data_IF_070344760682
#
_entry.id   IF_070344760682
#
_cell.length_a   1.000
_cell.length_b   1.000
_cell.length_c   1.000
_cell.angle_alpha   90.00
_cell.angle_beta   90.00
_cell.angle_gamma   90.00
#
_symmetry.space_group_name_H-M   'P 1'
#
loop_
_entity.id
_entity.type
_entity.pdbx_description
1 polymer ?
#
# COMPACT_ATOMS: atom_id res chain seq x y z
N UNK A 1 16.10 -6.23 -10.89
CA UNK A 1 15.74 -5.48 -10.47
C UNK A 1 14.45 -4.64 -10.08
N UNK A 2 14.44 -3.93 -9.41
CA UNK A 2 13.35 -3.26 -8.57
C UNK A 2 12.81 -2.37 -9.27
N UNK A 3 11.38 -2.09 -9.08
CA UNK A 3 10.45 -1.42 -9.52
C UNK A 3 9.11 -0.92 -8.31
N UNK A 4 9.58 0.62 -8.54
CA UNK A 4 8.77 1.18 -7.47
C UNK A 4 7.30 1.83 -7.77
N UNK A 5 6.55 1.85 -6.93
CA UNK A 5 4.91 2.46 -7.35
C UNK A 5 4.38 3.30 -6.03
N UNK A 6 3.67 3.98 -6.79
CA UNK A 6 2.52 5.33 -5.86
C UNK A 6 1.21 4.82 -6.25
N UNK A 7 0.66 4.42 -4.95
CA UNK A 7 -0.63 4.66 -4.77
C UNK A 7 -1.02 5.30 -4.11
N UNK A 8 -2.27 6.53 -4.62
CA UNK A 8 -3.05 7.71 -4.06
C UNK A 8 -4.42 7.33 -4.25
N UNK A 9 -5.13 7.83 -2.95
CA UNK A 9 -6.66 7.49 -3.63
C UNK A 9 -6.60 8.28 -2.07
N UNK A 10 -8.16 8.77 -2.15
CA UNK A 10 -9.17 9.35 -1.39
C UNK A 10 -10.48 8.62 -0.84
N UNK A 11 -10.65 8.29 0.80
CA UNK A 11 -11.57 7.61 1.46
C UNK A 11 -12.65 8.50 1.25
N UNK A 12 -13.99 8.06 1.47
CA UNK A 12 -14.90 8.72 2.21
C UNK A 12 -14.61 8.92 3.46
N UNK A 13 -15.44 10.08 4.12
CA UNK A 13 -14.37 10.44 5.84
C UNK A 13 -15.38 9.20 6.36
N UNK A 14 -16.08 8.53 6.59
CA UNK A 14 -16.97 7.73 6.96
C UNK A 14 -16.32 5.87 6.99
N UNK A 15 -15.66 5.93 5.82
CA UNK A 15 -14.75 5.06 5.30
C UNK A 15 -13.21 4.73 5.75
N UNK A 16 -12.72 6.17 6.08
CA UNK A 16 -11.06 6.03 6.14
C UNK A 16 -10.77 4.94 7.52
N UNK A 17 -11.29 4.87 8.39
CA UNK A 17 -11.05 4.05 9.47
C UNK A 17 -11.05 2.59 9.46
N UNK A 18 -11.82 1.87 8.41
CA UNK A 18 -12.08 0.75 7.90
C UNK A 18 -10.70 0.60 7.08
N UNK A 19 -10.54 1.70 6.19
CA UNK A 19 -9.17 1.71 5.44
C UNK A 19 -7.95 1.31 5.91
N UNK A 20 -8.09 2.77 7.09
CA UNK A 20 -6.32 2.15 7.91
C UNK A 20 -6.76 0.42 8.29
N UNK A 21 -7.20 0.17 8.93
CA UNK A 21 -7.53 -0.97 9.41
C UNK A 21 -7.43 -2.43 8.42
N UNK A 22 -7.49 -2.52 7.53
CA UNK A 22 -7.63 -3.53 6.69
C UNK A 22 -6.18 -2.77 5.86
N UNK A 23 -5.78 -1.70 5.81
CA UNK A 23 -4.35 -2.03 5.65
C UNK A 23 -3.52 -2.31 6.30
N UNK A 24 -3.71 -1.80 8.14
CA UNK A 24 -2.73 -2.92 8.78
C UNK A 24 -2.60 -3.73 8.97
N UNK A 25 -3.84 -4.58 8.32
CA UNK A 25 -3.63 -6.12 8.16
C UNK A 25 -3.09 -6.85 7.33
N UNK A 26 -2.80 -5.91 5.85
CA UNK A 26 -1.45 -6.12 5.25
C UNK A 26 -0.07 -6.37 6.03
N UNK A 27 -0.05 -5.19 6.77
CA UNK A 27 1.64 -5.18 7.56
C UNK A 27 1.52 -6.17 8.21
N UNK A 28 0.73 -6.71 9.33
CA UNK A 28 1.10 -7.81 10.13
C UNK A 28 1.10 -8.99 9.46
N UNK A 29 0.45 -9.08 8.21
CA UNK A 29 0.60 -10.55 7.61
C UNK A 29 1.52 -11.01 7.33
N UNK A 30 2.28 -9.60 6.48
CA UNK A 30 3.62 -9.00 5.89
C UNK A 30 5.06 -9.42 6.91
N UNK A 31 4.28 -9.06 8.32
CA UNK A 31 5.62 -8.95 9.67
C UNK A 31 5.45 -10.34 9.59
N UNK A 32 4.72 -11.34 9.62
CA UNK A 32 4.30 -12.95 10.33
C UNK A 32 5.15 -13.04 8.97
N UNK A 33 4.72 -13.76 7.97
CA UNK A 33 5.16 -13.83 6.61
C UNK A 33 6.81 -13.80 6.21
N UNK A 34 7.05 -12.42 5.97
CA UNK A 34 8.29 -12.12 6.01
C UNK A 34 8.79 -12.51 4.27
N UNK A 35 7.89 -12.11 3.72
CA UNK A 35 8.14 -12.89 1.80
C UNK A 35 9.67 -12.52 1.62
N UNK A 36 10.13 -11.28 1.86
CA UNK A 36 11.31 -10.25 1.18
C UNK A 36 11.07 -10.06 -0.24
N UNK A 37 11.86 -8.99 -0.78
CA UNK A 37 12.01 -8.78 -2.05
C UNK A 37 10.68 -7.62 -2.09
N UNK A 38 10.43 -7.21 -0.75
CA UNK A 38 9.20 -5.92 -1.02
C UNK A 38 9.46 -4.95 0.37
N UNK A 39 9.61 -3.71 -0.19
CA UNK A 39 9.56 -3.04 0.20
C UNK A 39 8.36 -2.31 0.97
N UNK A 40 7.67 -1.97 1.55
CA UNK A 40 6.40 -1.14 1.11
C UNK A 40 5.72 -0.15 2.54
N UNK A 41 5.34 0.77 2.49
CA UNK A 41 4.49 1.76 3.46
C UNK A 41 3.74 2.33 2.89
N UNK A 42 2.56 2.50 3.78
CA UNK A 42 1.34 3.61 3.73
C UNK A 42 1.31 4.72 4.39
N UNK A 43 1.18 5.19 4.12
CA UNK A 43 0.35 6.90 4.79
C UNK A 43 -0.64 7.09 4.67
N UNK A 44 -0.94 7.71 5.80
CA UNK A 44 -2.63 8.37 5.91
C UNK A 44 -2.52 9.95 6.17
N UNK A 45 -2.60 10.99 5.01
CA UNK A 45 -1.96 12.69 4.85
C UNK A 45 -3.48 12.93 6.11
N UNK A 46 -2.42 14.18 6.28
CA UNK A 46 -2.93 14.97 7.15
C UNK A 46 -4.66 15.26 7.51
N UNK A 47 -4.84 15.82 6.32
CA UNK A 47 -6.23 15.62 5.98
C UNK A 47 -7.63 14.34 6.50
N UNK A 48 -6.99 13.28 6.92
CA UNK A 48 -7.35 12.06 7.49
C UNK A 48 -8.40 11.05 6.41
N UNK A 49 -8.16 11.54 5.25
CA UNK A 49 -9.57 10.94 4.43
C UNK A 49 -7.90 10.33 3.46
N UNK A 50 -7.16 10.83 2.86
CA UNK A 50 -5.93 10.85 1.79
C UNK A 50 -5.01 9.16 2.37
N UNK A 51 -4.99 8.33 1.24
CA UNK A 51 -3.68 7.84 1.78
C UNK A 51 -2.92 7.09 0.16
N UNK A 52 -1.75 7.46 0.33
CA UNK A 52 -0.60 6.97 -0.38
C UNK A 52 0.66 5.61 0.34
N UNK A 53 0.32 4.94 -1.01
CA UNK A 53 0.97 3.45 -0.56
C UNK A 53 2.38 3.49 -1.47
N UNK A 54 3.25 3.49 -1.06
CA UNK A 54 4.73 3.20 -1.68
C UNK A 54 5.14 1.88 -1.75
N UNK A 55 5.32 1.10 -2.66
CA UNK A 55 5.93 -0.05 -3.07
C UNK A 55 7.49 -0.09 -3.53
N UNK A 56 7.85 -1.07 -3.28
CA UNK A 56 9.46 -1.19 -4.21
C UNK A 56 9.05 -2.75 -4.35
N UNK A 57 9.43 -3.43 -5.40
CA UNK A 57 9.25 -4.85 -5.58
C UNK A 57 10.56 -5.16 -6.38
N UNK A 58 11.51 -6.39 -5.13
CA UNK A 58 12.52 -6.65 -6.42
C UNK A 58 11.97 -7.89 -6.66
N UNK A 59 12.59 -7.76 -7.83
CA UNK A 59 12.35 -8.78 -8.84
C UNK A 59 10.99 -9.38 -9.90
N UNK A 60 10.34 -10.08 -10.01
CA UNK A 60 9.32 -10.40 -10.93
C UNK A 60 8.19 -10.55 -10.70
N UNK A 61 8.01 -10.83 -9.20
CA UNK A 61 7.13 -11.28 -8.70
C UNK A 61 6.32 -10.44 -7.47
N UNK A 62 5.69 -9.75 -7.16
CA UNK A 62 4.83 -8.80 -6.13
C UNK A 62 4.49 -9.86 -5.02
N UNK A 63 5.38 -9.93 -3.67
CA UNK A 63 4.81 -10.54 -3.04
C UNK A 63 3.83 -10.95 -2.38
N UNK A 64 3.28 -9.34 -2.32
CA UNK A 64 1.55 -8.40 -1.91
C UNK A 64 0.78 -9.23 -2.62
N UNK A 65 0.68 -10.10 -3.91
CA UNK A 65 -0.19 -10.95 -4.13
C UNK A 65 -0.46 -12.15 -3.55
N UNK A 66 0.70 -12.82 -2.76
CA UNK A 66 0.04 -13.80 -1.80
C UNK A 66 0.05 -13.50 -0.71
N UNK A 67 -0.45 -12.43 -0.41
CA UNK A 67 -0.77 -11.89 0.90
C UNK A 67 -2.27 -12.09 0.92
N UNK A 68 -2.71 -12.49 1.55
CA UNK A 68 -4.68 -12.60 1.47
C UNK A 68 -5.36 -11.50 1.98
N UNK A 69 -4.74 -10.63 2.84
CA UNK A 69 -4.91 -9.54 3.38
C UNK A 69 -5.02 -8.40 2.70
N UNK A 70 -4.15 -8.76 1.65
CA UNK A 70 -3.98 -7.83 0.38
C UNK A 70 -4.96 -7.55 -0.50
N UNK A 71 -5.39 -9.02 -0.82
CA UNK A 71 -6.41 -8.95 -1.59
C UNK A 71 -7.66 -8.72 -0.86
N UNK A 72 -7.99 -8.68 0.50
CA UNK A 72 -9.07 -8.30 0.78
C UNK A 72 -8.68 -6.93 1.56
N UNK A 73 -7.96 -6.45 0.82
CA UNK A 73 -7.98 -5.06 1.34
C UNK A 73 -8.36 -4.06 0.30
N UNK A 74 -7.93 -4.80 -1.15
CA UNK A 74 -8.16 -4.51 -2.78
C UNK A 74 -9.78 -4.45 -2.94
N UNK A 75 -9.82 -5.98 -2.38
CA UNK A 75 -11.79 -6.28 -2.56
C UNK A 75 -12.50 -4.88 -3.35
N UNK A 76 -12.64 -4.14 -1.86
CA UNK A 76 -13.92 -3.31 -2.14
C UNK A 76 -13.05 -1.82 -1.76
N UNK A 77 -11.82 -1.43 -2.14
CA UNK A 77 -11.71 -0.64 -2.09
C UNK A 77 -12.10 1.16 -2.81
N UNK A 78 -12.55 0.25 -4.07
CA UNK A 78 -13.53 1.90 -5.18
C UNK A 78 -15.15 1.99 -3.94
N UNK A 79 -15.24 1.26 -3.21
CA UNK A 79 -16.85 1.59 -2.36
C UNK A 79 -16.33 2.19 -1.06
N UNK A 80 -14.77 2.46 -1.10
CA UNK A 80 -14.36 3.36 -0.27
C UNK A 80 -14.32 4.27 -0.21
N UNK A 81 -13.96 4.24 -1.44
CA UNK A 81 -13.08 6.34 -2.16
C UNK A 81 -14.14 7.12 -2.85
N UNK A 82 -13.89 8.40 -2.70
CA UNK A 82 -14.48 8.84 -3.34
C UNK A 82 -13.69 9.36 -4.81
N UNK A 83 -11.98 9.59 -4.05
CA UNK A 83 -11.42 9.39 -5.40
C UNK A 83 -10.62 8.12 -5.89
N UNK A 84 -10.85 7.48 -6.58
CA UNK A 84 -9.86 5.84 -6.95
C UNK A 84 -8.91 6.14 -6.88
N UNK A 85 -8.11 4.57 -6.56
CA UNK A 85 -6.55 4.90 -6.38
C UNK A 85 -6.18 4.86 -8.28
N UNK A 86 -4.70 5.64 -8.15
CA UNK A 86 -4.40 6.28 -9.29
C UNK A 86 -2.88 5.62 -8.42
N UNK A 87 -2.25 4.89 -9.61
CA UNK A 87 -0.72 3.68 -9.76
C UNK A 87 -0.33 4.99 -10.69
N UNK A 88 1.11 5.16 -9.94
CA UNK A 88 1.69 5.65 -10.91
C UNK A 88 3.07 5.01 -10.40
N UNK A 89 3.89 4.53 -11.50
CA UNK A 89 5.05 3.86 -11.56
C UNK A 89 6.50 5.29 -11.31
N UNK A 90 7.28 4.49 -10.66
CA UNK A 90 8.30 5.24 -9.79
C UNK A 90 9.50 5.37 -10.02
N UNK A 91 10.70 5.94 -9.69
CA UNK A 91 11.89 6.09 -9.83
C UNK A 91 12.77 5.97 -8.49
N UNK A 92 13.66 5.38 -7.54
CA UNK A 92 14.07 5.73 -6.52
C UNK A 92 15.02 6.78 -7.23
N UNK A 93 15.22 7.96 -6.30
CA UNK A 93 16.69 8.76 -7.24
C UNK A 93 17.14 8.95 -5.95
N UNK A 94 16.89 8.36 -4.27
CA UNK A 94 17.56 8.52 -3.11
C UNK A 94 17.16 7.68 -2.39
N UNK A 95 17.72 6.93 -1.52
CA UNK A 95 17.25 6.66 0.01
C UNK A 95 18.35 6.87 1.14
N UNK A 96 18.13 6.80 2.23
CA UNK A 96 18.47 7.01 3.43
C UNK A 96 17.73 6.36 4.35
N UNK A 97 18.41 5.50 5.09
CA UNK A 97 17.11 4.78 5.95
C UNK A 97 15.78 4.81 5.62
N UNK A 98 16.01 4.26 4.44
CA UNK A 98 15.00 3.70 3.86
C UNK A 98 13.55 2.62 4.37
N UNK A 99 12.30 2.33 4.36
CA UNK A 99 12.08 1.62 5.36
C UNK A 99 12.41 0.71 5.02
N UNK A 100 11.99 -0.65 5.52
CA UNK A 100 12.30 -1.85 4.85
C UNK A 100 11.59 -3.20 5.06
#
# INVERSE_FOLDING_TARGET
MSQSVIVRYKTRPDAAEENQRLAERVFADLAQGDPGGLRYATFRLADGVTFVHVATIEGDVNPLQKVSAFAEFQRDIASRCVEPPVVTDATIVGAYRATR
#
